data_IF_233440045556
#
_entry.id   IF_233440045556
#
_cell.length_a   1.000
_cell.length_b   1.000
_cell.length_c   1.000
_cell.angle_alpha   90.00
_cell.angle_beta   90.00
_cell.angle_gamma   90.00
#
_symmetry.space_group_name_H-M   'P 1'
#
loop_
_entity.id
_entity.type
_entity.pdbx_description
1 polymer ?
#
# COMPACT_ATOMS: atom_id res chain seq x y z
N UNK A 1 6.36 12.92 12.37
CA UNK A 1 6.38 11.82 13.20
C UNK A 1 7.80 11.09 12.84
N UNK A 2 8.67 10.46 13.91
CA UNK A 2 9.99 10.21 13.60
C UNK A 2 10.04 9.22 12.58
N UNK A 3 11.24 9.26 11.45
CA UNK A 3 11.78 8.28 10.79
C UNK A 3 11.25 6.97 10.68
N UNK A 4 10.97 5.97 10.01
CA UNK A 4 10.56 4.79 10.72
C UNK A 4 9.86 4.05 9.14
N UNK A 5 9.83 2.27 9.04
CA UNK A 5 9.03 1.63 8.82
C UNK A 5 7.42 1.39 9.36
N UNK A 6 6.56 1.32 8.35
CA UNK A 6 5.53 1.05 8.92
C UNK A 6 4.80 -0.12 8.11
N UNK A 7 4.25 -1.03 8.50
CA UNK A 7 3.25 -1.97 7.78
C UNK A 7 1.83 -1.36 7.58
N UNK A 8 1.25 -1.33 6.66
CA UNK A 8 -0.08 -1.04 6.46
C UNK A 8 -1.05 -2.21 5.84
N UNK A 9 -1.74 -2.31 6.20
CA UNK A 9 -3.16 -3.62 6.26
C UNK A 9 -4.16 -2.92 6.15
N UNK A 10 -5.12 -3.26 4.80
CA UNK A 10 -6.61 -2.72 4.82
C UNK A 10 -7.86 -2.78 4.00
N UNK A 11 -8.56 -2.51 4.04
CA UNK A 11 -10.11 -2.91 3.42
C UNK A 11 -10.06 -1.81 2.49
N UNK A 12 -11.00 -1.81 0.89
CA UNK A 12 -11.69 -1.46 -0.29
C UNK A 12 -12.82 -1.73 0.23
N UNK A 13 -14.43 -1.37 0.41
CA UNK A 13 -15.45 -1.76 0.35
C UNK A 13 -15.97 -1.89 -1.00
N UNK A 14 -15.57 -1.74 -1.82
CA UNK A 14 -15.86 -1.83 -3.37
C UNK A 14 -15.48 -2.60 -4.49
N UNK A 15 -15.81 -3.91 -4.99
CA UNK A 15 -15.29 -4.34 -6.48
C UNK A 15 -15.00 -3.37 -7.25
N UNK A 16 -14.09 -2.37 -7.88
CA UNK A 16 -13.97 -1.43 -8.48
C UNK A 16 -13.55 -2.47 -9.46
N UNK A 17 -14.59 -2.55 -11.03
CA UNK A 17 -14.58 -3.18 -12.19
C UNK A 17 -13.84 -1.83 -12.89
N UNK A 18 -13.24 -1.21 -12.54
CA UNK A 18 -11.97 -0.20 -13.29
C UNK A 18 -10.74 -0.74 -12.82
N UNK A 19 -10.67 -1.60 -11.95
CA UNK A 19 -9.19 -2.32 -12.20
C UNK A 19 -9.25 -3.33 -12.80
N UNK A 20 -8.63 -2.99 -14.30
CA UNK A 20 -9.20 -4.50 -15.34
C UNK A 20 -7.65 -5.45 -14.65
N UNK A 21 -8.26 -6.52 -14.64
CA UNK A 21 -7.90 -8.06 -14.07
C UNK A 21 -6.17 -8.17 -14.37
N UNK A 22 -5.04 -8.11 -14.31
CA UNK A 22 -4.14 -8.90 -14.54
C UNK A 22 -3.82 -10.08 -14.59
N UNK A 23 -3.97 -10.27 -16.13
CA UNK A 23 -3.63 -11.93 -16.74
C UNK A 23 -2.97 -12.27 -15.72
N UNK A 24 -3.09 -13.87 -15.32
CA UNK A 24 -2.40 -14.55 -14.60
C UNK A 24 -0.97 -15.44 -15.14
N UNK A 25 -0.87 -14.91 -16.42
CA UNK A 25 0.64 -15.68 -17.07
C UNK A 25 1.93 -13.91 -16.97
N UNK A 26 1.43 -13.11 -16.33
CA UNK A 26 2.81 -12.27 -16.32
C UNK A 26 2.74 -11.77 -14.67
N UNK A 27 2.54 -12.73 -14.19
CA UNK A 27 3.21 -12.72 -12.80
C UNK A 27 4.63 -13.62 -12.02
N UNK A 28 5.25 -12.84 -11.73
CA UNK A 28 6.48 -13.46 -11.08
C UNK A 28 6.08 -14.07 -9.84
N UNK A 29 7.40 -15.32 -9.28
CA UNK A 29 6.88 -15.78 -8.14
C UNK A 29 6.84 -15.54 -6.56
N UNK A 30 7.49 -14.16 -6.91
CA UNK A 30 7.32 -13.26 -5.43
C UNK A 30 5.98 -12.32 -5.37
N UNK A 31 6.15 -12.04 -6.10
CA UNK A 31 4.34 -11.61 -6.85
C UNK A 31 2.87 -12.80 -6.35
N UNK A 32 3.35 -13.67 -6.68
CA UNK A 32 2.26 -14.56 -6.91
C UNK A 32 1.87 -15.26 -5.06
N UNK A 33 2.97 -15.52 -4.45
CA UNK A 33 2.64 -15.74 -2.92
C UNK A 33 1.72 -14.74 -2.46
N UNK A 34 1.84 -13.48 -2.37
CA UNK A 34 1.43 -12.30 -1.88
C UNK A 34 -0.21 -12.28 -2.19
N UNK A 35 -0.37 -12.27 -3.62
CA UNK A 35 -1.55 -11.93 -4.47
C UNK A 35 -1.95 -13.32 -4.36
N UNK A 36 -1.59 -14.81 -4.05
CA UNK A 36 -2.37 -15.75 -4.07
C UNK A 36 -3.10 -15.71 -2.64
N UNK A 37 -2.44 -15.49 -1.62
CA UNK A 37 -3.48 -15.25 -0.41
C UNK A 37 -4.42 -14.17 -0.27
N UNK A 38 -4.25 -13.17 -1.34
CA UNK A 38 -5.23 -12.06 -1.75
C UNK A 38 -6.18 -12.69 -2.39
N UNK A 39 -6.02 -13.62 -3.03
CA UNK A 39 -7.37 -14.79 -3.67
C UNK A 39 -8.62 -14.65 -3.38
N UNK A 40 -8.77 -15.42 -2.35
CA UNK A 40 -9.73 -15.25 -1.07
C UNK A 40 -9.92 -14.19 -0.44
N UNK A 41 -9.70 -12.70 -0.73
CA UNK A 41 -10.49 -11.46 0.14
C UNK A 41 -9.93 -10.48 -0.62
N UNK A 42 -10.58 -10.59 -1.91
CA UNK A 42 -10.10 -9.57 -2.70
C UNK A 42 -10.19 -7.83 -2.51
N UNK A 43 -10.99 -8.01 -1.35
CA UNK A 43 -10.82 -6.55 -0.65
C UNK A 43 -9.95 -5.75 0.61
N UNK A 44 -8.90 -6.79 -0.06
CA UNK A 44 -7.67 -6.90 1.74
C UNK A 44 -6.33 -5.72 0.52
N UNK A 45 -5.92 -4.99 1.39
CA UNK A 45 -4.66 -4.83 0.93
C UNK A 45 -3.63 -4.77 1.56
N UNK A 46 -2.33 -4.94 1.60
CA UNK A 46 -1.37 -5.22 2.32
C UNK A 46 0.11 -4.75 1.93
N UNK A 47 1.06 -3.88 3.02
CA UNK A 47 1.99 -3.14 2.40
C UNK A 47 3.04 -2.90 3.51
N UNK A 48 4.13 -1.75 3.15
CA UNK A 48 4.89 -1.42 3.79
C UNK A 48 5.32 0.27 3.34
N UNK A 49 5.28 1.04 4.23
CA UNK A 49 5.88 2.29 4.30
C UNK A 49 7.14 2.58 4.87
N UNK A 50 8.44 3.11 4.27
CA UNK A 50 9.52 2.94 4.89
C UNK A 50 10.12 4.62 4.25
N UNK A 51 11.70 5.44 4.93
CA UNK A 51 12.23 5.62 4.85
C UNK A 51 13.45 5.73 3.60
N UNK A 52 13.23 6.29 2.60
CA UNK A 52 14.18 6.45 1.28
C UNK A 52 15.23 7.50 1.63
N UNK A 53 16.39 7.17 2.65
CA UNK A 53 17.85 8.03 2.82
C UNK A 53 18.61 8.17 0.99
N UNK A 54 18.06 9.76 0.45
CA UNK A 54 19.19 9.66 -0.59
C UNK A 54 20.44 9.86 -0.35
N UNK A 55 21.56 10.02 -1.09
CA UNK A 55 22.77 10.13 -0.35
C UNK A 55 22.93 11.37 -0.40
N UNK A 56 22.52 12.27 -0.46
CA UNK A 56 22.48 13.70 0.30
C UNK A 56 21.65 13.99 1.77
N UNK A 57 21.65 13.01 2.32
CA UNK A 57 20.90 13.00 3.66
C UNK A 57 19.26 13.34 3.58
N UNK A 58 18.95 13.79 2.21
CA UNK A 58 17.33 14.15 2.28
C UNK A 58 16.70 12.74 2.55
N UNK A 59 15.55 12.53 2.78
CA UNK A 59 14.94 11.32 3.06
C UNK A 59 13.35 11.78 2.90
N UNK A 60 12.80 10.52 1.49
CA UNK A 60 11.36 10.68 1.31
C UNK A 60 10.59 9.27 1.94
N UNK A 61 9.71 9.60 1.81
CA UNK A 61 8.76 8.23 2.27
C UNK A 61 8.57 7.56 0.63
N UNK A 62 8.74 6.22 0.71
CA UNK A 62 8.40 5.12 -0.28
C UNK A 62 7.50 3.93 0.63
N UNK A 63 6.50 3.81 -0.32
CA UNK A 63 6.20 2.22 -0.01
C UNK A 63 5.91 1.60 -1.28
N UNK A 64 5.31 0.21 -0.75
CA UNK A 64 5.10 -0.67 -1.53
C UNK A 64 3.37 -1.63 -1.29
N UNK A 65 2.40 -2.13 -1.63
CA UNK A 65 1.43 -2.34 -1.43
C UNK A 65 1.22 -3.53 -2.62
N UNK A 66 -0.02 -4.68 -2.07
CA UNK A 66 -0.08 -5.90 -2.90
C UNK A 66 -1.68 -6.04 -2.55
N UNK A 67 -2.09 -6.53 -3.23
CA UNK A 67 -3.69 -6.63 -3.31
C UNK A 67 -4.20 -7.71 -4.62
N UNK A 68 -5.83 -7.71 -4.36
CA UNK A 68 -6.24 -8.94 -5.61
C UNK A 68 -5.44 -8.46 -7.18
N UNK A 69 -5.48 -6.83 -7.19
CA UNK A 69 -5.10 -6.30 -8.57
C UNK A 69 -3.21 -6.85 -9.12
N UNK A 70 -3.21 -6.63 -8.03
CA UNK A 70 -0.82 -7.07 -7.78
C UNK A 70 -0.44 -6.11 -7.52
N UNK A 71 0.85 -6.03 -7.56
CA UNK A 71 1.71 -5.55 -6.76
C UNK A 71 2.08 -3.97 -7.03
N UNK A 72 2.06 -2.84 -6.56
CA UNK A 72 1.81 -1.63 -6.70
C UNK A 72 2.84 -1.33 -6.06
N UNK A 73 3.25 0.42 -6.51
CA UNK A 73 4.49 1.38 -5.49
C UNK A 73 3.06 2.55 -4.84
N UNK A 74 4.06 2.93 -3.76
CA UNK A 74 3.75 4.25 -3.01
C UNK A 74 4.39 5.25 -3.19
N UNK A 75 3.64 6.09 -4.04
CA UNK A 75 4.10 7.85 -3.63
C UNK A 75 3.60 8.68 -3.48
N UNK A 76 4.16 9.81 -3.13
CA UNK A 76 3.22 11.01 -2.39
C UNK A 76 2.77 10.99 -0.98
N UNK A 77 3.58 10.20 -0.43
CA UNK A 77 2.88 9.67 0.64
C UNK A 77 3.37 11.14 1.83
N UNK A 78 2.20 11.55 1.99
CA UNK A 78 2.17 11.91 3.17
C UNK A 78 2.03 11.85 4.58
N UNK A 79 2.51 11.25 5.87
CA UNK A 79 2.58 10.57 7.49
C UNK A 79 2.39 11.30 8.61
N UNK A 80 1.06 11.87 9.13
CA UNK A 80 1.05 12.34 10.56
C UNK A 80 0.17 11.83 11.26
N UNK A 81 0.09 12.19 12.54
CA UNK A 81 -0.43 11.69 13.81
C UNK A 81 -1.95 11.40 13.18
N UNK A 82 -2.34 12.36 12.72
CA UNK A 82 -4.50 11.88 12.35
C UNK A 82 -4.80 11.86 10.64
N UNK A 83 -3.48 11.95 9.93
CA UNK A 83 -3.55 11.80 8.40
C UNK A 83 -2.64 11.29 7.95
N UNK A 84 -3.53 10.82 7.00
CA UNK A 84 -2.14 9.61 6.06
C UNK A 84 -3.03 10.17 4.52
N UNK A 85 -2.01 10.08 3.29
CA UNK A 85 -2.22 10.42 2.44
C UNK A 85 -0.71 9.28 1.23
N UNK A 86 -1.79 8.74 0.30
CA UNK A 86 -0.62 8.73 -0.75
C UNK A 86 -1.00 7.96 -2.52
N UNK A 87 -0.19 7.70 -3.14
CA UNK A 87 -0.81 7.54 -4.46
C UNK A 87 0.13 6.30 -4.55
N UNK A 88 -1.29 5.27 -5.21
CA UNK A 88 -0.83 3.70 -4.86
C UNK A 88 -0.95 3.76 -6.84
N UNK A 89 0.33 3.47 -7.10
CA UNK A 89 0.86 3.12 -8.86
C UNK A 89 1.03 1.98 -8.98
N UNK A 90 0.04 1.04 -9.86
CA UNK A 90 0.35 -0.63 -10.22
C UNK A 90 1.70 -0.59 -10.99
N UNK A 91 2.72 -1.49 -10.79
CA UNK A 91 3.98 -2.08 -11.42
C UNK A 91 3.42 -2.20 -13.04
N UNK A 92 2.79 -3.01 -13.33
CA UNK A 92 1.83 -3.48 -14.51
C UNK A 92 0.72 -2.65 -14.98
N UNK A 93 1.18 -2.10 -16.38
CA UNK A 93 -0.33 -1.45 -17.36
C UNK A 93 -1.47 -2.51 -17.33
N UNK A 94 -2.58 -2.09 -17.74
CA UNK A 94 -3.31 -0.64 -17.62
C UNK A 94 -3.73 -0.03 -16.46
N UNK A 95 -3.52 -0.27 -15.16
CA UNK A 95 -4.10 -0.11 -13.55
C UNK A 95 -4.23 1.52 -13.85
N UNK A 96 -4.87 2.15 -13.79
CA UNK A 96 -4.91 3.59 -13.03
C UNK A 96 -4.41 3.92 -11.99
N UNK A 97 -3.21 5.07 -11.57
CA UNK A 97 -2.95 5.36 -10.22
C UNK A 97 -4.34 5.57 -9.25
N UNK A 98 -4.36 5.35 -8.19
CA UNK A 98 -5.07 5.18 -7.09
C UNK A 98 -4.70 6.58 -5.58
N UNK A 99 -5.12 7.47 -5.62
CA UNK A 99 -4.88 8.40 -4.55
C UNK A 99 -5.62 8.41 -3.45
N UNK A 100 -5.01 7.60 -2.27
CA UNK A 100 -5.84 7.38 -1.04
C UNK A 100 -5.56 8.65 0.51
N UNK A 101 -6.39 9.01 0.97
CA UNK A 101 -6.28 10.22 1.73
C UNK A 101 -7.73 9.33 3.09
N UNK A 102 -7.11 9.55 4.14
CA UNK A 102 -7.74 9.07 5.28
C UNK A 102 -7.41 9.76 6.56
N UNK A 103 -8.10 9.75 7.75
CA UNK A 103 -8.14 10.54 9.08
C UNK A 103 -7.74 9.09 10.27
N UNK A 104 -7.51 9.43 10.64
CA UNK A 104 -7.50 8.26 12.15
C UNK A 104 -8.32 8.48 12.92
N UNK A 105 -9.12 7.09 13.40
CA UNK A 105 -10.06 7.40 14.16
C UNK A 105 -10.02 5.73 15.04
N UNK A 106 -9.32 6.30 16.57
CA UNK A 106 -9.26 5.23 17.57
C UNK A 106 -7.32 4.54 16.77
N UNK A 107 -7.75 3.05 16.86
CA UNK A 107 -6.91 1.94 16.07
C UNK A 107 -6.91 2.50 14.78
N UNK A 108 -7.78 2.59 14.19
CA UNK A 108 -7.75 2.42 12.57
C UNK A 108 -8.08 3.72 12.13
N UNK A 109 -7.69 3.52 10.65
CA UNK A 109 -7.59 4.93 9.51
C UNK A 109 -8.56 4.39 8.61
N UNK A 110 -9.71 5.60 8.64
CA UNK A 110 -10.88 5.78 7.91
C UNK A 110 -10.84 6.69 6.64
N UNK A 111 -10.78 6.44 5.37
CA UNK A 111 -10.76 7.32 4.46
C UNK A 111 -11.55 7.03 2.79
N UNK A 112 -10.72 7.45 1.90
CA UNK A 112 -11.40 6.92 0.53
C UNK A 112 -10.15 6.99 -0.59
N UNK A 113 -10.14 6.32 -1.08
CA UNK A 113 -9.53 6.44 -2.65
C UNK A 113 -10.29 6.80 -3.92
N UNK A 114 -9.31 7.67 -4.74
CA UNK A 114 -9.74 8.52 -5.86
C UNK A 114 -9.28 7.81 -6.69
N UNK A 115 -9.85 7.26 -8.38
CA UNK A 115 -9.51 6.29 -8.70
C UNK A 115 -8.83 7.79 -9.99
N UNK A 116 -7.81 8.19 -10.55
CA UNK A 116 -7.37 9.11 -11.16
C UNK A 116 -7.57 9.55 -12.17
N UNK A 117 -8.48 8.47 -12.74
CA UNK A 117 -8.92 8.44 -14.81
C UNK A 117 -10.40 8.50 -14.94
N UNK A 118 -10.93 8.08 -13.57
CA UNK A 118 -12.71 7.95 -13.77
C UNK A 118 -13.35 8.64 -12.56
N UNK A 119 -12.39 9.73 -11.71
CA UNK A 119 -12.57 10.35 -10.69
C UNK A 119 -13.41 9.80 -9.83
N UNK A 120 -13.32 7.70 -9.97
CA UNK A 120 -14.36 7.19 -9.10
C UNK A 120 -13.83 7.02 -7.42
N UNK A 121 -14.89 7.51 -6.72
CA UNK A 121 -14.68 8.08 -4.93
C UNK A 121 -14.92 6.81 -4.68
N UNK A 122 -14.04 5.65 -3.82
CA UNK A 122 -14.46 5.16 -2.72
C UNK A 122 -14.20 4.92 -1.96
N UNK A 123 -14.57 4.15 -0.27
CA UNK A 123 -14.66 3.70 1.03
C UNK A 123 -13.28 2.64 1.24
N UNK A 124 -12.41 3.26 1.91
CA UNK A 124 -11.23 2.21 2.42
C UNK A 124 -11.26 2.98 3.79
N UNK A 125 -10.56 1.56 4.38
CA UNK A 125 -10.01 1.28 5.98
C UNK A 125 -8.67 0.65 5.86
N UNK A 126 -8.23 1.52 6.71
CA UNK A 126 -6.62 1.14 6.90
C UNK A 126 -6.28 0.60 8.28
N UNK A 127 -5.49 0.00 8.92
CA UNK A 127 -4.12 0.03 9.83
C UNK A 127 -2.61 -0.29 9.56
N UNK A 128 -2.26 1.14 10.11
CA UNK A 128 -0.74 1.22 10.02
C UNK A 128 0.00 1.10 11.54
N UNK A 129 0.82 0.32 11.21
CA UNK A 129 1.59 -0.11 12.48
C UNK A 129 2.78 -0.03 12.33
N UNK A 130 3.72 0.62 13.18
CA UNK A 130 5.15 0.99 13.45
C UNK A 130 5.87 -0.28 13.33
N UNK A 131 6.92 -0.43 12.41
CA UNK A 131 7.53 -1.62 12.70
C UNK A 131 8.78 -1.74 13.43
N UNK A 132 8.59 -2.45 14.72
CA UNK A 132 10.11 -2.24 15.39
C UNK A 132 11.22 -2.96 15.03
N UNK A 133 11.78 -1.91 14.73
CA UNK A 133 13.38 -2.37 14.49
C UNK A 133 14.16 -3.59 13.87
N UNK A 134 14.08 -3.88 15.44
CA UNK A 134 14.62 -5.49 15.17
C UNK A 134 14.02 -6.45 14.60
N UNK A 135 12.63 -6.46 13.86
CA UNK A 135 12.25 -6.97 13.18
C UNK A 135 12.38 -7.30 11.89
N UNK A 136 13.41 -6.03 11.54
CA UNK A 136 14.10 -5.63 10.22
C UNK A 136 15.48 -6.37 9.95
N UNK A 137 16.45 -6.69 11.33
CA UNK A 137 17.36 -7.15 11.79
C UNK A 137 17.58 -9.04 11.02
N UNK A 138 17.73 -9.50 10.07
CA UNK A 138 17.55 -10.39 10.23
C UNK A 138 18.80 -11.62 10.97
N UNK A 139 18.09 -12.58 11.42
CA UNK A 139 18.86 -12.98 12.46
C UNK A 139 20.19 -14.04 11.98
N UNK A 140 21.17 -13.63 12.68
CA UNK A 140 22.60 -13.85 12.38
C UNK A 140 22.35 -15.62 12.24
N UNK A 141 23.28 -16.22 11.51
CA UNK A 141 23.39 -17.38 11.08
C UNK A 141 24.54 -18.07 12.20
N UNK A 142 23.78 -18.97 13.05
CA UNK A 142 24.77 -19.94 13.93
C UNK A 142 25.40 -20.83 13.47
#
# INVERSE_FOLDING_TARGET
MPLGTFFITGVFFEETEFCARIPEGDRNDEQSAAVQFMKDAPYLFGGAIYADIKKDGESDLKGLMYDYYGASVLTDIVMREDYLSFTKTYRQPPLAPMTYIFKREGDAWTGQYVVTNTGHIGPAKCLVTKVPFQLLIPPTKS
#
